data_IF_149297562049
#
_entry.id   IF_149297562049
#
_cell.length_a   1.000
_cell.length_b   1.000
_cell.length_c   1.000
_cell.angle_alpha   90.00
_cell.angle_beta   90.00
_cell.angle_gamma   90.00
#
_symmetry.space_group_name_H-M   'P 1'
#
loop_
_entity.id
_entity.type
_entity.pdbx_description
1 polymer ?
#
# COMPACT_ATOMS: atom_id res chain seq x y z
N UNK A 1 -25.53 6.09 -14.55
CA UNK A 1 -23.89 5.66 -15.03
C UNK A 1 -23.29 4.20 -14.45
N UNK A 2 -23.11 3.48 -15.22
CA UNK A 2 -22.15 2.57 -14.66
C UNK A 2 -20.71 2.61 -15.33
N UNK A 3 -19.50 2.49 -14.70
CA UNK A 3 -17.98 2.17 -15.32
C UNK A 3 -17.55 0.90 -15.00
N UNK A 4 -17.14 0.29 -15.24
CA UNK A 4 -15.92 -0.76 -14.82
C UNK A 4 -14.68 0.12 -15.52
N UNK A 5 -13.60 -0.34 -14.83
CA UNK A 5 -12.15 0.24 -14.97
C UNK A 5 -10.92 -1.20 -14.44
N UNK A 6 -10.18 -2.09 -15.87
CA UNK A 6 -9.32 -2.70 -14.77
C UNK A 6 -7.80 -2.11 -15.71
N UNK A 7 -7.28 -1.83 -14.98
CA UNK A 7 -5.74 -0.86 -14.99
C UNK A 7 -4.87 -1.99 -14.40
N UNK A 8 -3.53 -2.68 -15.34
CA UNK A 8 -2.86 -3.51 -15.23
C UNK A 8 -1.41 -3.00 -15.29
N UNK A 9 -0.28 -3.77 -14.90
CA UNK A 9 0.75 -3.24 -14.89
C UNK A 9 1.83 -4.68 -14.60
N UNK A 10 2.89 -4.88 -15.61
CA UNK A 10 3.51 -5.70 -15.68
C UNK A 10 5.37 -5.52 -15.95
N UNK A 11 6.34 -5.47 -14.84
CA UNK A 11 7.67 -5.33 -14.89
C UNK A 11 8.22 -6.72 -14.66
N UNK A 12 9.25 -6.51 -15.62
CA UNK A 12 10.21 -7.04 -15.77
C UNK A 12 12.15 -6.45 -15.24
N UNK A 13 12.86 -6.87 -13.99
CA UNK A 13 13.96 -6.11 -14.18
C UNK A 13 14.98 -7.25 -14.02
N UNK A 14 15.89 -7.17 -14.97
CA UNK A 14 17.54 -7.88 -14.71
C UNK A 14 18.47 -7.18 -14.26
N UNK A 15 19.17 -6.90 -12.96
CA UNK A 15 20.57 -6.30 -12.55
C UNK A 15 21.43 -7.38 -12.64
N UNK A 16 22.80 -7.21 -13.14
CA UNK A 16 24.18 -7.68 -12.95
C UNK A 16 24.61 -6.84 -12.20
N UNK A 17 25.90 -7.13 -11.22
CA UNK A 17 26.68 -6.47 -10.68
C UNK A 17 27.64 -6.52 -10.41
N UNK A 18 28.80 -6.16 -10.62
CA UNK A 18 30.32 -6.71 -10.29
C UNK A 18 31.04 -5.41 -9.44
N UNK A 19 31.55 -6.20 -8.71
CA UNK A 19 32.85 -5.18 -7.49
C UNK A 19 33.79 -6.47 -7.90
N UNK A 20 34.93 -5.89 -8.50
CA UNK A 20 36.53 -6.37 -8.39
C UNK A 20 37.19 -6.15 -7.28
N UNK A 21 38.36 -6.87 -7.54
CA UNK A 21 39.57 -6.85 -6.22
C UNK A 21 39.72 -4.97 -5.76
N UNK A 22 39.68 -4.44 -6.96
CA UNK A 22 40.41 -3.37 -6.01
C UNK A 22 39.00 -2.13 -5.95
N UNK A 23 38.35 -2.58 -6.24
CA UNK A 23 36.70 -2.05 -5.63
C UNK A 23 36.67 -1.06 -4.29
N UNK A 24 36.41 -0.20 -4.09
CA UNK A 24 36.80 0.25 -2.32
C UNK A 24 35.35 -0.20 -1.72
N UNK A 25 34.11 -0.36 -2.43
CA UNK A 25 33.01 -0.74 -1.96
C UNK A 25 32.99 -2.06 -1.34
N UNK A 26 34.04 -3.01 -2.19
CA UNK A 26 33.96 -4.62 -1.72
C UNK A 26 34.85 -4.95 -0.35
N UNK A 27 35.44 -4.04 0.04
CA UNK A 27 37.18 -3.99 1.00
C UNK A 27 35.86 -4.65 2.40
N UNK A 28 34.85 -3.64 2.52
CA UNK A 28 34.62 -4.14 4.43
C UNK A 28 33.36 -5.09 4.41
N UNK A 29 33.23 -5.62 3.23
CA UNK A 29 32.04 -6.71 3.27
C UNK A 29 32.60 -8.25 2.58
N UNK A 30 33.25 -8.01 1.71
CA UNK A 30 34.18 -8.88 0.69
C UNK A 30 35.62 -9.36 1.32
N UNK A 31 36.14 -8.75 2.18
CA UNK A 31 37.86 -8.68 2.42
C UNK A 31 38.57 -8.41 1.22
N UNK A 32 38.23 -7.70 0.45
CA UNK A 32 38.77 -7.32 -0.74
C UNK A 32 38.45 -8.77 -2.01
N UNK A 33 37.81 -9.42 -1.69
CA UNK A 33 37.76 -10.59 -2.83
C UNK A 33 36.37 -9.93 -3.84
N UNK A 34 36.50 -10.67 -5.11
CA UNK A 34 35.12 -10.06 -6.16
C UNK A 34 34.32 -10.97 -5.93
N UNK A 35 33.46 -9.58 -5.73
CA UNK A 35 31.49 -10.19 -5.98
C UNK A 35 31.01 -9.89 -7.18
N UNK A 36 30.31 -10.70 -7.27
CA UNK A 36 29.11 -10.49 -8.36
C UNK A 36 27.94 -11.18 -8.03
N UNK A 37 26.89 -10.36 -8.17
CA UNK A 37 25.55 -10.69 -8.40
C UNK A 37 24.50 -10.60 -10.02
N UNK A 38 23.49 -11.54 -9.89
CA UNK A 38 22.37 -11.29 -10.86
C UNK A 38 21.62 -11.21 -9.89
N UNK A 39 20.12 -10.30 -10.11
CA UNK A 39 19.51 -10.20 -9.48
C UNK A 39 18.09 -10.04 -11.10
N UNK A 40 17.19 -11.24 -11.08
CA UNK A 40 15.77 -11.04 -11.43
C UNK A 40 14.91 -10.99 -10.61
N UNK A 41 13.63 -9.62 -11.64
CA UNK A 41 12.50 -9.65 -10.91
C UNK A 41 11.58 -9.53 -11.76
N UNK A 42 10.38 -9.95 -11.78
CA UNK A 42 8.81 -10.13 -11.84
C UNK A 42 8.28 -9.17 -10.88
N UNK A 43 7.23 -8.50 -11.61
CA UNK A 43 6.16 -7.97 -10.81
C UNK A 43 5.20 -8.06 -11.20
N UNK A 44 3.99 -8.24 -11.00
CA UNK A 44 2.65 -7.56 -11.77
C UNK A 44 1.64 -6.76 -10.35
N UNK A 45 0.68 -5.81 -11.00
CA UNK A 45 -0.18 -4.96 -10.41
C UNK A 45 -1.44 -5.16 -11.59
N UNK A 46 -1.97 -4.91 -10.68
CA UNK A 46 -3.31 -5.25 -11.09
C UNK A 46 -4.79 -4.65 -10.34
N UNK A 47 -5.83 -3.55 -10.50
CA UNK A 47 -6.58 -2.62 -10.12
C UNK A 47 -8.14 -3.07 -10.78
N UNK A 48 -9.25 -3.44 -10.40
CA UNK A 48 -10.41 -3.77 -11.01
C UNK A 48 -11.47 -2.99 -10.43
N UNK A 49 -11.86 -1.92 -10.70
CA UNK A 49 -12.50 -1.24 -10.08
C UNK A 49 -14.37 -0.56 -10.90
N UNK A 50 -15.45 -1.20 -10.08
CA UNK A 50 -16.58 -0.72 -10.89
C UNK A 50 -17.07 0.24 -9.93
N UNK A 51 -17.73 1.32 -10.61
CA UNK A 51 -18.75 2.44 -10.13
C UNK A 51 -20.02 2.42 -10.69
N UNK A 52 -20.62 2.50 -9.60
CA UNK A 52 -22.63 2.83 -10.19
C UNK A 52 -22.91 4.04 -9.50
N UNK A 53 -23.16 5.05 -10.48
CA UNK A 53 -23.93 6.43 -9.93
C UNK A 53 -25.15 6.44 -10.63
N UNK A 54 -26.26 6.47 -9.96
CA UNK A 54 -27.42 7.01 -9.65
C UNK A 54 -28.15 8.35 -9.25
N UNK A 55 -28.61 8.88 -10.33
CA UNK A 55 -28.67 10.62 -9.86
C UNK A 55 -30.67 10.88 -10.10
N UNK A 56 -31.58 11.24 -9.59
CA UNK A 56 -32.67 11.47 -9.49
C UNK A 56 -33.09 12.66 -9.14
N UNK A 57 -34.35 13.37 -9.54
CA UNK A 57 -34.95 14.45 -8.39
C UNK A 57 -36.24 13.85 -8.46
N UNK A 58 -36.96 14.41 -7.06
CA UNK A 58 -38.65 14.57 -7.25
C UNK A 58 -39.17 16.29 -6.65
N UNK A 59 -40.09 16.12 -7.58
CA UNK A 59 -40.98 17.55 -7.15
C UNK A 59 -39.95 18.62 -7.83
N UNK A 60 -38.71 18.34 -8.43
CA UNK A 60 -37.79 19.35 -9.45
C UNK A 60 -37.24 20.30 -8.01
N UNK A 61 -37.21 19.65 -6.45
CA UNK A 61 -37.44 20.48 -5.38
C UNK A 61 -35.59 19.81 -4.99
N UNK A 62 -35.62 18.52 -4.55
CA UNK A 62 -35.14 17.53 -4.34
C UNK A 62 -34.15 16.77 -5.26
N UNK A 63 -33.16 16.82 -4.86
CA UNK A 63 -32.64 16.13 -5.96
C UNK A 63 -31.14 15.27 -5.09
N UNK A 64 -30.77 13.75 -5.38
CA UNK A 64 -30.69 13.21 -4.87
C UNK A 64 -29.28 12.41 -6.06
N UNK A 65 -28.37 11.48 -5.28
CA UNK A 65 -27.36 11.39 -6.08
C UNK A 65 -26.72 10.01 -5.39
N UNK A 66 -26.83 8.85 -5.92
CA UNK A 66 -26.07 7.87 -5.06
C UNK A 66 -24.89 7.04 -5.69
N UNK A 67 -23.74 6.82 -5.22
CA UNK A 67 -22.57 6.43 -5.42
C UNK A 67 -22.13 5.12 -4.88
N UNK A 68 -22.05 3.91 -5.49
CA UNK A 68 -21.16 2.79 -5.19
C UNK A 68 -20.03 2.33 -5.67
N UNK A 69 -18.85 2.02 -5.03
CA UNK A 69 -18.06 1.64 -5.72
C UNK A 69 -17.22 0.29 -5.06
N UNK A 70 -17.00 -0.67 -6.13
CA UNK A 70 -16.27 -1.26 -5.24
C UNK A 70 -14.83 -1.62 -5.96
N UNK A 71 -13.60 -1.68 -5.51
CA UNK A 71 -12.59 -1.93 -5.88
C UNK A 71 -11.64 -2.96 -5.28
N UNK A 72 -10.93 -3.88 -6.00
CA UNK A 72 -10.14 -5.03 -5.73
C UNK A 72 -8.35 -4.66 -6.33
N UNK A 73 -7.58 -4.72 -5.62
CA UNK A 73 -6.42 -4.41 -6.23
C UNK A 73 -5.20 -5.70 -5.31
N UNK A 74 -4.68 -6.18 -6.53
CA UNK A 74 -3.45 -6.93 -6.04
C UNK A 74 -2.04 -6.30 -6.68
N UNK A 75 -1.00 -6.81 -5.58
CA UNK A 75 0.20 -6.55 -6.30
C UNK A 75 1.39 -7.79 -5.76
N UNK A 76 1.85 -8.25 -6.64
CA UNK A 76 2.89 -9.11 -6.17
C UNK A 76 4.68 -8.58 -6.97
N UNK A 77 5.37 -9.57 -5.98
CA UNK A 77 6.52 -9.06 -6.38
C UNK A 77 7.62 -10.40 -5.93
N UNK A 78 8.29 -11.11 -7.12
CA UNK A 78 9.04 -12.13 -7.25
C UNK A 78 9.99 -11.95 -7.85
N UNK A 79 11.21 -12.00 -6.78
CA UNK A 79 12.67 -12.08 -7.20
C UNK A 79 13.70 -13.39 -7.20
N UNK A 80 15.00 -13.51 -7.71
CA UNK A 80 15.60 -14.24 -7.59
C UNK A 80 17.18 -13.95 -7.36
N UNK A 81 18.00 -13.57 -6.52
CA UNK A 81 19.04 -12.97 -6.43
C UNK A 81 20.32 -14.39 -6.52
N UNK A 82 21.26 -14.57 -7.16
CA UNK A 82 22.27 -14.92 -7.26
C UNK A 82 23.55 -14.69 -7.23
N UNK A 83 24.29 -15.01 -5.98
CA UNK A 83 25.35 -13.91 -5.63
C UNK A 83 26.62 -15.13 -5.90
N UNK A 84 27.58 -14.25 -6.19
CA UNK A 84 28.95 -15.21 -6.14
C UNK A 84 30.19 -14.40 -5.83
N UNK A 85 31.11 -14.65 -5.03
CA UNK A 85 32.23 -14.22 -4.22
C UNK A 85 33.43 -15.10 -4.67
N UNK A 86 34.64 -14.57 -4.55
CA UNK A 86 36.26 -15.17 -4.73
C UNK A 86 36.33 -15.71 -5.98
N UNK A 87 35.97 -14.94 -6.99
CA UNK A 87 36.20 -15.09 -8.43
C UNK A 87 37.86 -14.91 -8.59
N UNK A 88 38.26 -15.82 -9.10
CA UNK A 88 39.99 -15.80 -9.66
C UNK A 88 40.02 -15.30 -11.01
N UNK A 89 39.12 -14.79 -11.66
CA UNK A 89 39.40 -14.01 -12.58
C UNK A 89 37.91 -12.95 -13.12
N UNK A 90 38.74 -11.84 -12.55
CA UNK A 90 37.35 -10.88 -13.16
C UNK A 90 36.86 -11.00 -14.61
N UNK A 91 37.21 -11.12 -15.88
CA UNK A 91 36.96 -11.01 -17.12
C UNK A 91 35.21 -11.91 -17.22
N UNK A 92 35.33 -12.38 -16.02
CA UNK A 92 33.77 -13.10 -15.86
C UNK A 92 32.82 -12.65 -15.27
N UNK A 93 32.93 -11.62 -14.69
CA UNK A 93 31.81 -10.72 -13.61
C UNK A 93 31.22 -11.59 -13.75
N UNK A 94 29.98 -11.31 -13.68
CA UNK A 94 28.38 -11.61 -12.85
C UNK A 94 27.97 -12.65 -14.05
N UNK A 95 28.52 -12.53 -15.25
CA UNK A 95 28.22 -13.81 -16.07
C UNK A 95 27.99 -14.96 -16.05
N UNK A 96 29.59 -15.93 -15.01
CA UNK A 96 29.79 -17.20 -14.71
C UNK A 96 29.83 -17.10 -13.04
N UNK A 97 28.88 -17.15 -12.27
CA UNK A 97 28.60 -17.29 -10.96
C UNK A 97 29.39 -18.32 -10.17
N UNK A 98 29.29 -19.52 -11.17
CA UNK A 98 29.72 -20.89 -10.57
C UNK A 98 31.29 -20.78 -10.76
N UNK A 99 31.77 -19.83 -11.24
CA UNK A 99 33.84 -19.46 -10.93
C UNK A 99 33.61 -18.89 -9.89
N UNK A 100 32.95 -18.91 -8.71
CA UNK A 100 33.15 -18.10 -7.46
C UNK A 100 32.88 -19.24 -6.71
N UNK A 101 34.32 -18.74 -5.61
CA UNK A 101 34.35 -20.05 -5.04
C UNK A 101 33.51 -20.03 -3.49
N UNK A 102 32.73 -18.71 -3.42
CA UNK A 102 31.36 -19.23 -2.56
C UNK A 102 30.30 -18.81 -3.29
N UNK A 103 29.32 -19.38 -3.02
CA UNK A 103 27.91 -19.10 -4.34
C UNK A 103 26.48 -19.04 -2.82
N UNK A 104 25.93 -18.05 -3.35
CA UNK A 104 24.24 -17.60 -2.72
C UNK A 104 23.27 -18.12 -3.43
N UNK A 105 21.88 -18.17 -3.51
CA UNK A 105 20.91 -18.30 -3.92
C UNK A 105 19.62 -17.95 -3.53
N UNK A 106 19.05 -16.86 -3.41
CA UNK A 106 17.65 -16.42 -2.56
C UNK A 106 16.63 -16.02 -3.41
N UNK A 107 15.56 -16.04 -3.27
CA UNK A 107 14.58 -16.22 -3.96
C UNK A 107 13.24 -15.47 -2.76
N UNK A 108 12.46 -14.74 -3.52
CA UNK A 108 11.08 -14.13 -2.37
C UNK A 108 10.62 -14.09 -2.87
N UNK A 109 8.65 -14.09 -3.02
CA UNK A 109 7.70 -13.70 -2.67
C UNK A 109 6.73 -12.95 -2.10
N UNK A 110 6.62 -11.74 -2.40
CA UNK A 110 5.68 -10.65 -2.02
C UNK A 110 4.11 -10.22 -2.79
N UNK A 111 3.11 -10.47 -1.96
CA UNK A 111 1.82 -10.39 -2.47
C UNK A 111 0.81 -9.57 -1.39
N UNK A 112 0.64 -8.69 -2.40
CA UNK A 112 -0.50 -7.58 -1.30
C UNK A 112 -1.97 -7.67 -2.03
N UNK A 113 -2.47 -7.85 -1.19
CA UNK A 113 -4.38 -7.40 -1.44
C UNK A 113 -4.97 -6.41 -0.78
N UNK A 114 -5.48 -5.48 -1.58
CA UNK A 114 -6.70 -4.63 -0.96
C UNK A 114 -7.88 -4.98 -1.58
N UNK A 115 -8.96 -4.94 -1.02
CA UNK A 115 -10.24 -4.85 -1.26
C UNK A 115 -11.13 -3.65 -0.73
N UNK A 116 -12.20 -2.77 -1.80
CA UNK A 116 -12.48 -2.03 -0.54
C UNK A 116 -13.82 -1.92 -1.49
N UNK A 117 -14.98 -1.44 -0.49
CA UNK A 117 -16.55 -0.81 -0.98
C UNK A 117 -16.54 0.51 -0.44
N UNK A 118 -17.04 1.30 -1.23
CA UNK A 118 -17.80 2.87 -1.09
C UNK A 118 -19.27 3.06 -1.31
N UNK A 119 -20.08 3.75 -0.06
CA UNK A 119 -21.18 4.03 -0.59
C UNK A 119 -21.17 5.43 -0.42
N UNK A 120 -21.60 6.89 -1.27
CA UNK A 120 -21.98 8.25 -1.45
C UNK A 120 -23.06 7.97 -1.35
N UNK A 121 -23.70 8.87 -0.84
CA UNK A 121 -24.97 9.88 -0.63
C UNK A 121 -25.19 11.13 -0.62
N UNK A 122 -25.67 11.59 -1.67
CA UNK A 122 -25.83 13.27 -1.76
C UNK A 122 -27.04 13.35 -1.66
N UNK A 123 -27.43 14.39 -1.29
CA UNK A 123 -28.68 15.22 -0.64
C UNK A 123 -28.79 16.99 -1.33
N UNK A 124 -29.73 17.55 -1.84
CA UNK A 124 -29.86 18.43 -2.23
C UNK A 124 -31.29 19.07 -2.16
N UNK A 125 -31.38 20.36 -1.74
CA UNK A 125 -32.97 20.26 -1.29
C UNK A 125 -32.80 22.06 -2.04
N UNK A 126 -33.63 22.29 -2.81
CA UNK A 126 -33.92 24.25 -3.73
C UNK A 126 -32.04 23.94 -3.63
N UNK A 127 -31.17 23.24 -3.68
CA UNK A 127 -29.85 23.71 -3.95
C UNK A 127 -29.33 24.38 -2.96
N UNK A 128 -30.17 24.76 -2.00
CA UNK A 128 -29.90 25.80 -0.67
C UNK A 128 -28.93 25.37 0.48
N UNK A 129 -29.62 23.38 0.72
CA UNK A 129 -29.42 22.80 2.02
C UNK A 129 -28.77 21.71 1.16
N UNK A 130 -27.81 21.11 1.63
CA UNK A 130 -26.43 20.28 0.94
C UNK A 130 -26.24 19.22 2.34
N UNK A 131 -26.18 17.78 1.42
CA UNK A 131 -25.69 16.53 2.68
C UNK A 131 -25.27 15.54 1.53
N UNK A 132 -24.18 15.58 2.58
CA UNK A 132 -23.52 14.74 1.66
C UNK A 132 -23.09 13.40 2.92
N UNK A 133 -22.70 12.46 2.81
CA UNK A 133 -22.86 11.12 3.37
C UNK A 133 -22.02 10.08 2.88
N UNK A 134 -20.44 9.42 3.18
CA UNK A 134 -20.16 8.63 2.36
C UNK A 134 -19.49 7.52 3.61
N UNK A 135 -19.68 6.41 3.43
CA UNK A 135 -18.85 5.50 3.68
C UNK A 135 -18.20 4.60 2.99
N UNK A 136 -16.83 4.20 3.13
CA UNK A 136 -15.61 3.44 2.62
C UNK A 136 -15.33 2.39 3.79
N UNK A 137 -15.51 1.09 3.20
CA UNK A 137 -14.94 -0.57 3.67
C UNK A 137 -14.10 -0.51 3.11
N UNK A 138 -13.01 -0.56 4.09
CA UNK A 138 -11.47 -1.25 3.30
C UNK A 138 -10.96 -2.75 3.97
N UNK A 139 -10.33 -3.47 3.20
CA UNK A 139 -9.85 -4.80 3.73
C UNK A 139 -8.57 -4.59 3.01
N UNK A 140 -7.47 -5.01 3.78
CA UNK A 140 -6.00 -5.63 3.27
C UNK A 140 -5.33 -6.78 3.77
N UNK A 141 -4.72 -7.14 3.13
CA UNK A 141 -4.33 -8.89 3.38
C UNK A 141 -3.86 -8.71 4.20
N UNK A 142 -2.39 -8.07 4.88
CA UNK A 142 -1.63 -7.69 5.58
C UNK A 142 -1.70 -7.35 6.57
N UNK A 143 -2.94 -7.31 7.30
CA UNK A 143 -3.27 -6.93 8.90
C UNK A 143 -3.53 -8.02 9.98
N UNK A 144 -3.68 -8.09 10.86
CA UNK A 144 -4.27 -9.22 11.64
C UNK A 144 -4.71 -9.73 11.42
N UNK A 145 -5.23 -10.71 11.78
CA UNK A 145 -6.89 -11.74 11.62
C UNK A 145 -8.04 -11.03 12.61
N UNK A 146 -9.14 -10.75 12.08
CA UNK A 146 -9.90 -9.66 12.61
C UNK A 146 -9.77 -8.35 12.52
N UNK A 147 -8.36 -7.76 12.11
CA UNK A 147 -8.23 -6.06 11.96
C UNK A 147 -7.96 -6.06 10.45
N UNK A 148 -8.14 -6.87 9.26
CA UNK A 148 -8.14 -6.59 8.05
C UNK A 148 -9.16 -5.59 7.80
N UNK A 149 -10.57 -5.73 7.90
CA UNK A 149 -11.24 -4.70 7.54
C UNK A 149 -11.42 -4.20 8.60
N UNK A 150 -12.03 -2.66 8.24
CA UNK A 150 -12.48 -1.43 8.52
C UNK A 150 -12.98 -0.59 7.76
N UNK A 151 -13.99 0.58 8.87
CA UNK A 151 -15.38 1.50 8.02
C UNK A 151 -14.70 2.80 7.92
N UNK A 152 -14.44 3.81 6.85
CA UNK A 152 -14.64 5.19 7.57
C UNK A 152 -15.41 5.81 6.99
N UNK A 153 -16.19 6.22 8.01
CA UNK A 153 -17.46 7.00 7.65
C UNK A 153 -17.09 8.56 7.62
N UNK A 154 -17.66 9.25 6.53
CA UNK A 154 -17.62 11.08 6.37
C UNK A 154 -19.01 11.34 6.39
N UNK A 155 -19.15 12.82 6.69
CA UNK A 155 -20.35 13.77 6.27
C UNK A 155 -20.41 14.85 5.95
N UNK A 156 -20.91 15.57 5.65
CA UNK A 156 -20.96 17.23 5.75
C UNK A 156 -22.07 17.75 5.23
N UNK A 157 -22.07 18.73 5.30
CA UNK A 157 -23.75 19.72 5.64
C UNK A 157 -23.10 20.67 4.95
N UNK A 158 -23.81 21.54 4.41
CA UNK A 158 -23.84 23.35 3.39
C UNK A 158 -24.85 23.68 3.29
N UNK A 159 -24.87 25.09 3.66
CA UNK A 159 -26.03 25.88 3.68
C UNK A 159 -25.82 27.17 2.65
N UNK A 160 -26.16 27.77 1.78
CA UNK A 160 -26.53 28.61 1.27
C UNK A 160 -27.45 29.39 1.79
N UNK A 161 -26.82 30.29 2.64
CA UNK A 161 -27.23 31.27 2.90
C UNK A 161 -27.76 32.56 2.03
N UNK A 162 -26.95 32.97 1.47
CA UNK A 162 -27.18 33.79 0.24
C UNK A 162 -28.82 33.95 -0.71
N UNK A 163 -29.43 32.53 -0.74
CA UNK A 163 -30.15 31.96 -1.46
C UNK A 163 -31.20 32.29 -0.34
N UNK A 164 -31.19 32.64 0.51
CA UNK A 164 -32.86 32.48 1.65
C UNK A 164 -32.97 34.45 1.46
N UNK A 165 -34.77 33.66 1.54
CA UNK A 165 -35.26 35.11 1.02
C UNK A 165 -35.20 35.91 2.45
N UNK A 166 -34.44 36.04 3.13
CA UNK A 166 -33.91 37.09 4.47
C UNK A 166 -32.61 37.87 3.59
N UNK A 167 -31.95 37.18 2.68
CA UNK A 167 -30.89 37.89 2.51
C UNK A 167 -30.82 38.47 1.23
N UNK A 168 -32.31 38.78 0.31
CA UNK A 168 -32.43 39.65 -0.44
C UNK A 168 -31.82 40.91 -0.15
N UNK A 169 -31.79 41.74 0.36
CA UNK A 169 -31.54 42.73 0.63
C UNK A 169 -29.93 43.29 0.47
N UNK A 170 -29.25 41.81 1.22
CA UNK A 170 -27.70 41.74 0.87
C UNK A 170 -27.42 41.45 -0.97
N UNK A 171 -28.12 41.06 -1.56
CA UNK A 171 -27.64 40.61 -2.98
C UNK A 171 -26.50 41.95 -3.50
N UNK A 172 -26.50 42.94 -3.19
CA UNK A 172 -26.25 44.44 -3.66
C UNK A 172 -24.55 44.40 -3.60
N UNK A 173 -24.12 43.58 -2.16
CA UNK A 173 -23.04 43.61 -1.96
C UNK A 173 -22.24 42.47 -1.46
N UNK A 174 -23.36 41.29 -1.43
CA UNK A 174 -23.20 39.68 -1.02
C UNK A 174 -23.77 39.11 -1.70
N UNK A 175 -22.64 38.22 -3.20
CA UNK A 175 -23.56 37.19 -4.40
C UNK A 175 -23.78 36.34 -3.73
N UNK A 176 -22.89 35.77 -3.03
CA UNK A 176 -22.51 34.33 -1.91
C UNK A 176 -22.41 34.27 -0.46
N UNK A 177 -23.45 33.45 -0.37
CA UNK A 177 -22.81 33.00 1.27
C UNK A 177 -22.94 31.93 1.81
N UNK A 178 -22.46 30.94 2.02
CA UNK A 178 -22.24 29.15 1.84
C UNK A 178 -21.38 28.76 3.21
N UNK A 179 -21.97 28.40 4.11
CA UNK A 179 -21.26 27.69 4.85
C UNK A 179 -21.22 26.39 5.01
N UNK A 180 -20.23 25.43 5.81
CA UNK A 180 -19.79 24.31 5.53
C UNK A 180 -19.81 23.31 6.60
N UNK A 181 -19.62 22.29 6.90
CA UNK A 181 -19.38 21.44 8.07
C UNK A 181 -19.20 20.36 7.77
N UNK A 182 -18.00 19.85 7.81
CA UNK A 182 -17.88 18.29 7.42
C UNK A 182 -17.07 17.69 8.94
N UNK A 183 -17.28 16.31 8.77
CA UNK A 183 -16.51 15.54 9.89
C UNK A 183 -16.34 14.22 9.27
N UNK A 184 -15.47 12.92 9.57
CA UNK A 184 -14.96 12.35 9.06
C UNK A 184 -13.87 11.58 9.88
N UNK A 185 -14.01 9.81 9.03
CA UNK A 185 -12.77 9.21 9.62
C UNK A 185 -11.84 9.00 8.45
N UNK A 186 -10.41 8.51 8.66
CA UNK A 186 -9.51 8.25 7.32
C UNK A 186 -8.71 6.98 7.85
N UNK A 187 -9.07 6.02 7.26
CA UNK A 187 -7.76 4.80 7.63
C UNK A 187 -6.24 5.35 7.15
N UNK A 188 -5.11 4.67 7.23
CA UNK A 188 -4.47 4.31 6.98
C UNK A 188 -3.66 3.04 7.06
N UNK A 189 -3.23 2.21 5.63
CA UNK A 189 -3.14 0.84 5.62
C UNK A 189 -0.73 1.21 5.66
N UNK A 190 -0.61 2.41 5.00
CA UNK A 190 0.81 2.64 5.14
C UNK A 190 1.49 1.65 6.05
N UNK A 191 3.01 1.97 5.56
CA UNK A 191 3.93 1.35 6.64
C UNK A 191 4.33 0.10 7.14
N UNK A 192 3.11 -0.47 6.95
CA UNK A 192 3.46 -1.91 7.02
C UNK A 192 3.09 -3.00 6.14
N UNK A 193 4.32 -3.67 6.04
CA UNK A 193 4.96 -5.14 5.02
C UNK A 193 3.98 -6.17 5.46
N UNK A 194 4.04 -6.64 3.81
CA UNK A 194 3.51 -7.76 3.44
C UNK A 194 3.00 -9.47 4.63
N UNK A 195 4.24 -9.32 5.25
CA UNK A 195 4.12 -10.36 6.12
C UNK A 195 4.46 -9.97 7.84
N UNK A 196 4.08 -8.49 8.01
CA UNK A 196 4.66 -7.93 9.51
C UNK A 196 3.99 -8.81 10.76
N UNK A 197 2.83 -9.18 10.05
CA UNK A 197 1.96 -9.83 11.03
C UNK A 197 2.54 -11.11 11.54
N UNK A 198 3.34 -11.80 10.64
CA UNK A 198 3.97 -12.92 10.55
C UNK A 198 5.16 -13.52 11.30
N UNK A 199 5.62 -14.45 11.75
CA UNK A 199 6.37 -14.46 12.56
C UNK A 199 7.42 -15.76 11.84
N UNK A 200 8.29 -15.07 11.14
CA UNK A 200 9.32 -16.06 10.21
C UNK A 200 10.06 -16.71 10.86
N UNK A 201 10.86 -17.77 11.31
CA UNK A 201 11.71 -18.06 12.06
C UNK A 201 12.98 -18.99 10.84
N UNK A 202 13.71 -18.66 10.63
CA UNK A 202 14.94 -19.58 9.81
C UNK A 202 15.64 -20.33 10.38
N UNK A 203 16.14 -21.39 9.96
CA UNK A 203 16.82 -22.55 10.50
C UNK A 203 18.43 -22.03 9.95
N UNK A 204 18.98 -21.48 11.11
CA UNK A 204 20.81 -21.46 10.89
C UNK A 204 21.37 -22.42 11.53
N UNK A 205 21.98 -23.44 10.62
CA UNK A 205 22.73 -24.60 11.19
C UNK A 205 24.36 -23.60 11.06
N UNK A 206 25.25 -23.28 12.84
CA UNK A 206 26.31 -23.00 12.90
C UNK A 206 26.95 -23.78 13.05
N UNK A 207 28.45 -23.24 12.72
CA UNK A 207 29.58 -24.33 13.46
C UNK A 207 29.07 -24.78 14.75
N UNK A 208 29.44 -26.13 14.91
CA UNK A 208 28.79 -26.78 16.55
C UNK A 208 29.79 -25.80 17.34
N UNK A 209 29.92 -26.76 18.51
CA UNK A 209 30.42 -26.84 20.24
C UNK A 209 31.08 -27.92 20.09
N UNK A 210 32.02 -27.67 20.16
CA UNK A 210 33.31 -28.83 20.65
C UNK A 210 32.90 -29.16 21.97
N UNK A 211 32.32 -30.17 21.52
CA UNK A 211 32.21 -31.52 23.03
C UNK A 211 32.81 -32.73 23.08
N UNK A 212 33.75 -33.05 24.30
CA UNK A 212 35.08 -34.56 23.64
C UNK A 212 36.02 -34.40 22.37
N UNK A 213 35.72 -33.15 22.03
CA UNK A 213 36.72 -33.59 20.75
C UNK A 213 36.07 -34.06 19.41
N UNK A 214 34.66 -33.75 19.41
CA UNK A 214 33.52 -34.04 18.62
C UNK A 214 32.95 -32.42 18.19
N UNK A 215 33.04 -32.06 17.16
CA UNK A 215 31.90 -30.65 16.54
C UNK A 215 30.45 -31.32 16.76
N UNK A 216 29.87 -30.70 17.43
CA UNK A 216 27.86 -31.04 17.56
C UNK A 216 27.80 -30.06 17.55
N UNK A 217 26.54 -30.10 16.10
CA UNK A 217 25.92 -28.97 15.85
C UNK A 217 25.08 -28.46 16.08
N UNK A 218 24.86 -27.23 15.97
CA UNK A 218 23.07 -26.74 16.82
C UNK A 218 22.49 -25.72 15.68
N UNK A 219 21.84 -25.85 15.76
CA UNK A 219 20.37 -25.45 15.12
C UNK A 219 20.20 -24.17 16.02
N UNK A 220 19.87 -22.83 15.68
CA UNK A 220 19.48 -21.68 15.87
C UNK A 220 18.52 -21.23 15.41
N UNK A 221 17.43 -20.59 15.56
CA UNK A 221 16.04 -20.32 14.80
C UNK A 221 16.22 -18.65 15.14
N UNK A 222 16.54 -17.77 14.07
CA UNK A 222 16.65 -16.52 14.03
C UNK A 222 15.60 -16.05 13.24
N UNK A 223 14.94 -15.29 13.76
CA UNK A 223 13.91 -14.25 12.79
C UNK A 223 13.32 -13.06 13.52
N UNK A 224 12.10 -12.92 12.50
CA UNK A 224 11.30 -11.74 13.01
C UNK A 224 9.64 -11.95 13.58
N UNK A 225 10.04 -11.75 14.91
CA UNK A 225 8.66 -12.00 15.27
C UNK A 225 7.44 -11.00 14.87
N UNK A 226 5.88 -11.64 14.07
CA UNK A 226 4.85 -10.66 13.67
C UNK A 226 4.45 -9.95 15.07
N UNK A 227 4.04 -8.99 14.47
CA UNK A 227 2.86 -8.41 15.45
C UNK A 227 1.72 -8.69 15.55
N UNK A 228 1.19 -9.39 16.34
CA UNK A 228 -0.53 -9.98 16.27
C UNK A 228 -1.41 -8.86 16.37
N UNK A 229 -1.03 -7.74 16.78
CA UNK A 229 -2.22 -6.66 16.98
C UNK A 229 -2.37 -5.50 15.75
N UNK A 230 -1.40 -5.42 14.45
CA UNK A 230 -1.33 -4.81 13.21
C UNK A 230 -3.12 -4.43 12.92
N UNK A 231 -3.52 -3.52 12.50
CA UNK A 231 -4.56 -3.17 12.22
C UNK A 231 -4.28 -1.43 11.41
N UNK A 232 -6.14 -0.82 11.07
CA UNK A 232 -5.85 0.30 10.48
C UNK A 232 -5.41 1.32 11.69
N UNK A 233 -4.93 2.42 11.16
CA UNK A 233 -4.80 3.73 11.97
C UNK A 233 -5.66 4.59 11.63
N UNK A 234 -6.30 5.22 12.32
CA UNK A 234 -7.57 5.98 12.10
C UNK A 234 -7.09 7.52 12.48
N UNK A 235 -7.35 8.51 11.63
CA UNK A 235 -6.90 10.26 11.94
C UNK A 235 -8.56 10.54 11.58
N UNK A 236 -9.27 11.40 12.43
CA UNK A 236 -10.62 11.84 12.87
C UNK A 236 -10.35 13.76 12.62
N UNK A 237 -11.06 13.58 11.17
CA UNK A 237 -10.81 15.05 10.87
C UNK A 237 -12.38 15.52 11.04
N UNK A 238 -11.98 17.01 11.46
CA UNK A 238 -13.17 18.31 11.17
C UNK A 238 -13.25 19.35 10.07
N UNK A 239 -13.92 19.96 9.74
CA UNK A 239 -13.93 20.67 8.49
C UNK A 239 -14.39 21.71 8.67
N UNK A 240 -14.75 23.30 8.49
CA UNK A 240 -15.66 24.46 8.96
C UNK A 240 -15.26 25.16 7.46
N UNK A 241 -15.85 25.65 6.92
CA UNK A 241 -15.41 26.44 5.62
C UNK A 241 -16.56 27.87 5.21
N UNK A 242 -16.24 28.59 4.83
CA UNK A 242 -17.22 29.92 4.98
C UNK A 242 -16.57 30.56 3.58
N UNK A 243 -17.81 30.08 2.45
CA UNK A 243 -17.88 30.82 1.19
C UNK A 243 -18.31 32.24 0.79
N UNK A 244 -17.89 33.34 0.67
CA UNK A 244 -18.36 34.74 -0.08
C UNK A 244 -17.64 35.29 -0.92
#
# INVERSE_FOLDING_TARGET
SYRTQLNGSLGHGRQGTYWGNLCHANRPTYAGSPHAQIQNSDSYSYTWENILSYNFSIANDHNFGVTGVTSWQKNSNEYTNADGSGQDLDIWKYWRLLAANSQRIESGLTTTQKMSYALRFNYSYKGKYLFTFSNRWDGVSFFSPGKKWDSFPAGALAWRVSDESFMKSSEKWLDNLKLRVGAGITGNSGGVGAYSTQTNAYKYTSAGITINGNIVPFTQYTGTYGSPSLGWEKSYNWNFGIDM
#
